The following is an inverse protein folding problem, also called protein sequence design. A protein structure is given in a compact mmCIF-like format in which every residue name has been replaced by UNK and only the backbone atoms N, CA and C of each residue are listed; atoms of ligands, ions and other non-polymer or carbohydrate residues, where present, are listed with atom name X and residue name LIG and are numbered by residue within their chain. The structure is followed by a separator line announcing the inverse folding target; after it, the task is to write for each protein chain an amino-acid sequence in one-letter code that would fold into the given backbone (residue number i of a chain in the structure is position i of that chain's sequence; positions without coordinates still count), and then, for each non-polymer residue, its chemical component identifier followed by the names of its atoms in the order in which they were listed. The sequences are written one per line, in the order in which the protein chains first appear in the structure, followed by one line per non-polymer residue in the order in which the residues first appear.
data_IF_304110014157
#
_entry.id   IF_304110014157
#
_cell.length_a   1.000
_cell.length_b   1.000
_cell.length_c   1.000
_cell.angle_alpha   90.00
_cell.angle_beta   90.00
_cell.angle_gamma   90.00
#
_symmetry.space_group_name_H-M   'P 1'
#
loop_
_entity.id
_entity.type
_entity.pdbx_description
1 polymer ?
#
# COMPACT_ATOMS: atom_id res chain seq x y z
N UNK A 1 8.68 -29.60 -29.50
CA UNK A 1 9.11 -28.95 -30.49
C UNK A 1 10.45 -28.51 -30.95
N UNK A 2 10.57 -27.10 -29.49
CA UNK A 2 11.94 -26.67 -29.60
C UNK A 2 13.29 -27.99 -29.57
N UNK A 3 13.03 -29.12 -28.73
CA UNK A 3 14.46 -30.10 -28.57
C UNK A 3 14.37 -30.67 -30.24
N UNK A 4 13.38 -30.86 -30.44
CA UNK A 4 12.96 -31.57 -31.58
C UNK A 4 13.64 -30.93 -33.18
N UNK A 5 13.65 -29.66 -33.22
CA UNK A 5 13.97 -28.78 -34.43
C UNK A 5 15.32 -28.57 -33.88
N UNK A 6 15.98 -28.36 -32.21
CA UNK A 6 17.59 -28.60 -32.56
C UNK A 6 17.99 -29.90 -32.83
N UNK A 7 17.22 -30.77 -32.65
CA UNK A 7 17.74 -32.20 -32.69
C UNK A 7 18.13 -32.33 -34.69
N UNK A 8 17.03 -31.91 -35.30
CA UNK A 8 17.22 -32.11 -36.75
C UNK A 8 18.20 -31.40 -37.04
N UNK A 9 18.39 -29.95 -36.91
CA UNK A 9 19.54 -29.25 -37.26
C UNK A 9 20.81 -29.39 -36.53
N UNK A 10 21.34 -30.06 -35.48
CA UNK A 10 22.72 -30.84 -35.37
C UNK A 10 22.85 -32.14 -35.98
N UNK A 11 21.90 -32.88 -36.61
CA UNK A 11 21.98 -33.92 -37.12
C UNK A 11 22.44 -33.24 -38.84
N UNK A 12 22.27 -32.39 -39.22
CA UNK A 12 22.32 -31.94 -40.39
C UNK A 12 23.76 -30.79 -40.82
N UNK A 13 23.96 -30.49 -39.51
CA UNK A 13 24.87 -29.74 -39.19
C UNK A 13 26.13 -30.43 -39.07
N UNK A 14 26.31 -32.07 -38.65
CA UNK A 14 27.39 -32.73 -38.31
C UNK A 14 28.33 -32.34 -36.96
N UNK A 15 27.56 -31.62 -36.13
CA UNK A 15 27.93 -31.43 -34.84
C UNK A 15 27.83 -32.70 -33.89
N UNK A 16 29.16 -32.85 -32.94
CA UNK A 16 29.24 -34.07 -32.53
C UNK A 16 28.94 -33.58 -31.05
N UNK A 17 27.96 -34.99 -30.50
CA UNK A 17 27.75 -34.69 -29.27
C UNK A 17 29.11 -34.35 -28.28
N UNK A 18 28.47 -33.12 -27.50
CA UNK A 18 29.60 -32.06 -26.70
C UNK A 18 30.30 -30.65 -27.29
N UNK A 19 29.74 -30.64 -28.82
CA UNK A 19 30.13 -29.39 -29.66
C UNK A 19 28.90 -28.56 -29.46
N UNK A 20 29.55 -27.38 -29.31
CA UNK A 20 28.59 -26.08 -29.06
C UNK A 20 27.41 -25.87 -30.27
N UNK A 21 26.08 -25.93 -30.14
CA UNK A 21 25.22 -25.18 -31.45
C UNK A 21 26.03 -23.76 -32.42
N UNK A 22 26.47 -24.39 -33.20
CA UNK A 22 26.44 -22.54 -34.50
C UNK A 22 25.43 -22.64 -34.64
N UNK A 23 23.95 -22.55 -34.07
CA UNK A 23 22.44 -22.34 -34.26
C UNK A 23 21.71 -22.07 -33.34
N UNK A 24 20.84 -20.51 -33.63
CA UNK A 24 20.44 -20.33 -32.55
C UNK A 24 18.90 -20.33 -33.03
N UNK A 25 18.00 -21.24 -32.18
CA UNK A 25 16.59 -21.43 -32.53
C UNK A 25 15.97 -20.66 -31.49
N UNK A 26 15.82 -19.83 -31.91
CA UNK A 26 14.33 -18.31 -31.74
C UNK A 26 13.05 -18.72 -32.13
N UNK A 27 12.46 -19.24 -30.79
CA UNK A 27 10.58 -19.53 -30.67
C UNK A 27 9.94 -18.30 -30.43
N UNK A 28 9.17 -18.10 -31.27
CA UNK A 28 7.67 -16.74 -30.39
C UNK A 28 7.51 -17.13 -29.66
N UNK A 29 7.50 -18.16 -28.58
CA UNK A 29 6.51 -18.77 -27.37
C UNK A 29 8.55 -17.97 -26.56
N UNK A 30 9.41 -18.16 -26.99
CA UNK A 30 10.63 -17.62 -26.05
C UNK A 30 10.66 -16.18 -26.34
N UNK A 31 10.40 -15.56 -27.49
CA UNK A 31 10.55 -14.41 -27.47
C UNK A 31 9.16 -13.22 -26.49
N UNK A 32 7.58 -14.01 -26.71
CA UNK A 32 6.90 -13.75 -25.71
C UNK A 32 7.03 -14.16 -24.37
N UNK A 33 7.58 -15.21 -24.02
CA UNK A 33 7.91 -15.98 -22.09
C UNK A 33 9.22 -14.65 -21.88
N UNK A 34 10.08 -13.64 -22.78
CA UNK A 34 10.99 -13.05 -22.10
C UNK A 34 10.04 -11.57 -21.80
N UNK A 35 8.97 -11.32 -23.13
CA UNK A 35 8.38 -10.03 -22.50
C UNK A 35 7.13 -10.46 -21.51
N UNK A 36 6.62 -11.22 -21.36
CA UNK A 36 5.57 -11.77 -20.20
C UNK A 36 6.86 -11.70 -18.93
N UNK A 37 8.09 -12.18 -18.76
CA UNK A 37 8.55 -11.76 -17.51
C UNK A 37 9.11 -10.53 -17.10
N UNK A 38 9.09 -9.52 -18.37
CA UNK A 38 9.41 -8.35 -18.44
C UNK A 38 8.06 -7.87 -17.72
N UNK A 39 7.00 -7.70 -17.70
CA UNK A 39 5.58 -7.59 -17.31
C UNK A 39 5.54 -7.87 -15.90
N UNK A 40 6.20 -8.90 -15.57
CA UNK A 40 5.80 -9.60 -14.47
C UNK A 40 7.04 -8.85 -13.42
N UNK A 41 8.14 -8.71 -13.55
CA UNK A 41 9.00 -7.88 -12.95
C UNK A 41 8.66 -6.58 -12.73
N UNK A 42 8.05 -6.21 -13.08
CA UNK A 42 7.29 -4.20 -13.46
C UNK A 42 6.18 -4.29 -12.72
N UNK A 43 5.60 -5.64 -12.74
CA UNK A 43 4.18 -5.43 -11.43
C UNK A 43 4.55 -5.45 -10.29
N UNK A 44 5.89 -6.06 -9.89
CA UNK A 44 6.17 -6.81 -9.07
C UNK A 44 6.46 -5.26 -8.24
N UNK A 45 7.55 -4.38 -9.10
CA UNK A 45 7.79 -3.26 -7.98
C UNK A 45 7.31 -1.92 -8.14
N UNK A 46 6.33 -2.25 -9.40
CA UNK A 46 5.13 -1.09 -8.60
C UNK A 46 4.12 -1.83 -7.66
N UNK A 47 3.74 -2.77 -7.23
CA UNK A 47 3.23 -3.53 -6.16
C UNK A 47 4.19 -3.17 -5.34
N UNK A 48 5.36 -3.34 -5.15
CA UNK A 48 6.45 -3.00 -3.88
C UNK A 48 6.14 -1.69 -3.31
N UNK A 49 6.22 -0.61 -4.24
CA UNK A 49 5.87 0.76 -4.43
C UNK A 49 4.88 1.06 -3.57
N UNK A 50 3.77 0.97 -4.26
CA UNK A 50 2.04 0.86 -4.03
C UNK A 50 1.97 0.19 -2.49
N UNK A 51 2.10 -0.92 -2.16
CA UNK A 51 2.43 -1.38 -0.85
C UNK A 51 3.04 -0.66 0.21
N UNK A 52 3.83 0.06 0.05
CA UNK A 52 5.45 0.90 0.78
C UNK A 52 4.17 2.69 1.12
N UNK A 53 3.79 2.53 0.00
CA UNK A 53 2.70 3.81 -0.02
C UNK A 53 1.32 3.83 0.73
N UNK A 54 1.20 2.68 0.71
CA UNK A 54 -0.05 2.02 1.97
C UNK A 54 0.03 1.82 2.96
N UNK A 55 1.12 1.56 3.54
CA UNK A 55 1.93 1.48 4.87
C UNK A 55 1.72 2.97 5.20
N UNK A 56 2.57 3.83 4.73
CA UNK A 56 2.61 5.31 5.16
C UNK A 56 1.40 6.02 5.01
N UNK A 57 0.72 5.71 3.94
CA UNK A 57 -0.60 6.02 4.23
C UNK A 57 -1.57 5.95 5.69
N UNK A 58 -1.57 4.58 5.85
CA UNK A 58 -1.84 3.81 7.03
C UNK A 58 -1.98 4.46 8.34
N UNK A 59 0.12 4.44 8.17
CA UNK A 59 0.20 5.47 9.86
C UNK A 59 -0.46 7.02 9.59
N UNK A 60 -0.19 7.16 8.65
CA UNK A 60 -0.90 9.08 8.71
C UNK A 60 -1.89 8.94 8.85
N UNK A 61 -3.42 8.23 8.27
CA UNK A 61 -4.57 8.30 8.61
C UNK A 61 -4.72 7.58 10.52
N UNK A 62 -3.80 6.93 11.01
CA UNK A 62 -3.24 6.49 12.66
C UNK A 62 -3.14 7.75 13.21
N UNK A 63 -2.22 8.60 12.92
CA UNK A 63 -2.20 9.29 13.36
C UNK A 63 -2.82 10.75 13.80
N UNK A 64 -3.85 10.80 12.64
CA UNK A 64 -5.01 12.02 12.28
C UNK A 64 -5.66 11.54 13.01
N UNK A 65 -6.26 10.05 13.35
CA UNK A 65 -7.37 9.43 14.37
C UNK A 65 -6.60 9.78 15.80
N UNK A 66 -5.56 9.64 15.83
CA UNK A 66 -4.88 9.50 17.59
C UNK A 66 -5.10 11.44 18.17
N UNK A 67 -4.84 12.59 17.00
CA UNK A 67 -4.96 13.57 17.16
C UNK A 67 -6.37 13.97 17.27
N UNK A 68 -7.48 13.33 16.36
CA UNK A 68 -8.52 14.22 16.49
C UNK A 68 -9.26 12.96 18.03
N UNK A 69 -8.87 12.02 18.23
CA UNK A 69 -9.05 11.96 19.72
C UNK A 69 -8.68 12.74 20.57
N UNK A 70 -7.44 13.00 20.87
CA UNK A 70 -7.22 14.08 21.74
C UNK A 70 -7.67 15.30 22.09
N UNK A 71 -8.23 15.96 20.77
CA UNK A 71 -8.77 17.25 20.52
C UNK A 71 -10.43 17.17 21.52
N UNK A 72 -11.03 15.93 20.70
CA UNK A 72 -12.56 15.28 21.60
C UNK A 72 -12.78 14.60 22.54
N UNK A 73 -11.42 14.70 23.24
CA UNK A 73 -11.09 14.17 24.90
C UNK A 73 -12.23 14.29 25.92
N UNK A 74 -12.65 15.98 25.72
CA UNK A 74 -13.42 16.14 26.61
C UNK A 74 -15.11 16.04 26.54
N UNK A 75 -15.71 16.15 25.20
CA UNK A 75 -16.74 15.43 24.73
C UNK A 75 -16.97 13.98 25.27
N UNK A 76 -16.01 13.09 24.78
CA UNK A 76 -16.05 11.83 25.11
C UNK A 76 -15.82 11.30 26.32
N UNK A 77 -15.21 12.48 27.60
CA UNK A 77 -15.38 12.46 28.77
C UNK A 77 -16.87 12.08 29.24
N UNK A 78 -17.75 13.82 29.00
CA UNK A 78 -19.13 14.04 29.20
C UNK A 78 -19.83 12.53 28.63
N UNK A 79 -19.82 12.29 27.93
CA UNK A 79 -20.34 10.89 27.40
C UNK A 79 -20.54 9.84 28.10
N UNK A 80 -19.19 9.41 28.69
CA UNK A 80 -19.23 8.41 29.20
C UNK A 80 -19.70 8.59 30.86
N UNK A 81 -19.49 9.87 31.54
CA UNK A 81 -20.19 9.94 32.58
C UNK A 81 -21.47 10.08 32.14
N UNK A 82 -22.36 10.46 31.19
CA UNK A 82 -23.49 10.35 31.03
C UNK A 82 -24.38 8.51 30.97
N UNK A 83 -23.22 7.78 30.94
CA UNK A 83 -23.36 6.06 30.89
C UNK A 83 -23.21 5.72 29.17
N UNK A 84 -22.45 6.52 28.70
CA UNK A 84 -22.07 5.61 27.01
C UNK A 84 -21.02 4.57 27.43
N UNK A 85 -21.21 3.50 26.43
CA UNK A 85 -20.56 2.63 26.65
C UNK A 85 -19.37 2.40 26.06
N UNK A 86 -18.19 1.41 26.22
CA UNK A 86 -16.75 1.58 25.55
C UNK A 86 -16.99 1.43 24.12
N UNK A 87 -17.94 0.66 23.64
CA UNK A 87 -18.05 0.17 22.30
C UNK A 87 -18.84 1.15 21.76
N UNK A 88 -19.54 2.00 21.94
CA UNK A 88 -20.19 3.05 21.38
C UNK A 88 -19.31 4.29 20.52
N UNK A 89 -18.04 4.21 21.29
CA UNK A 89 -17.15 5.21 21.06
C UNK A 89 -16.19 4.71 20.44
N UNK A 90 -15.89 3.24 20.72
CA UNK A 90 -14.99 2.58 19.59
C UNK A 90 -15.87 2.44 17.73
N UNK A 91 -17.09 2.14 18.38
CA UNK A 91 -17.87 2.27 16.71
C UNK A 91 -17.73 3.52 16.84
N UNK A 92 -17.92 4.39 16.92
CA UNK A 92 -17.94 5.80 16.09
C UNK A 92 -16.44 6.41 15.26
N UNK A 93 -15.37 5.90 16.44
CA UNK A 93 -14.30 6.48 15.71
C UNK A 93 -13.84 5.29 14.74
N UNK A 94 -14.02 3.80 14.32
CA UNK A 94 -14.26 3.07 13.75
C UNK A 94 -14.51 3.48 12.43
N UNK A 95 -16.15 3.93 12.11
CA UNK A 95 -16.64 4.14 11.21
C UNK A 95 -16.06 5.46 10.64
N UNK A 96 -15.96 6.19 11.70
CA UNK A 96 -15.04 7.39 11.24
C UNK A 96 -13.51 7.55 10.29
N UNK A 97 -13.12 6.78 10.82
CA UNK A 97 -11.95 5.80 9.74
C UNK A 97 -11.88 4.84 8.62
N UNK A 98 -13.25 3.98 8.47
CA UNK A 98 -13.92 3.67 7.36
C UNK A 98 -14.20 4.21 6.40
N UNK A 99 -14.87 5.53 7.06
CA UNK A 99 -15.82 6.55 5.95
C UNK A 99 -14.23 7.39 5.54
N UNK A 100 -13.12 7.46 5.91
CA UNK A 100 -12.31 8.76 5.38
C UNK A 100 -11.35 7.65 4.56
N UNK A 101 -10.67 6.01 4.99
CA UNK A 101 -10.16 5.35 3.57
C UNK A 101 -11.33 4.80 2.69
N UNK A 102 -12.80 4.93 2.46
CA UNK A 102 -13.55 4.72 1.73
C UNK A 102 -13.56 5.96 1.07
N UNK A 103 -13.63 7.17 1.30
CA UNK A 103 -13.35 8.21 0.74
C UNK A 103 -12.14 8.19 -0.08
N UNK A 104 -11.03 8.17 0.65
CA UNK A 104 -9.97 7.60 0.13
C UNK A 104 -9.71 7.07 -1.22
N UNK A 105 -10.09 5.97 -1.37
CA UNK A 105 -9.93 4.68 -1.79
C UNK A 105 -10.76 4.88 -3.11
N UNK A 106 -12.01 5.62 -2.83
CA UNK A 106 -13.15 5.98 -3.97
C UNK A 106 -12.55 6.99 -5.11
N UNK A 107 -12.21 8.09 -4.54
CA UNK A 107 -11.04 9.42 -5.03
C UNK A 107 -9.97 8.56 -5.92
N UNK A 108 -8.99 7.53 -4.62
CA UNK A 108 -8.17 7.06 -5.76
C UNK A 108 -8.36 6.24 -7.03
N UNK A 109 -9.08 5.40 -6.88
CA UNK A 109 -10.04 4.89 -8.07
C UNK A 109 -10.18 5.55 -9.03
N UNK A 110 -11.11 6.26 -8.67
CA UNK A 110 -11.91 7.53 -9.91
C UNK A 110 -10.53 8.52 -10.64
N UNK A 111 -9.57 8.99 -9.93
CA UNK A 111 -8.74 9.58 -10.20
C UNK A 111 -7.35 8.52 -11.01
N UNK A 112 -7.40 7.43 -10.71
CA UNK A 112 -6.49 6.15 -11.60
C UNK A 112 -7.49 6.05 -12.80
N UNK A 113 -8.64 5.87 -12.67
CA UNK A 113 -9.33 5.60 -13.94
C UNK A 113 -8.98 6.54 -14.85
N UNK A 114 -9.28 7.53 -14.46
CA UNK A 114 -9.35 9.26 -14.91
C UNK A 114 -8.10 9.39 -16.08
N UNK A 115 -6.69 8.99 -15.16
CA UNK A 115 -5.41 9.21 -15.49
C UNK A 115 -5.48 8.09 -16.34
N UNK A 116 -5.58 6.57 -16.58
CA UNK A 116 -5.43 5.43 -17.38
C UNK A 116 -6.31 5.85 -18.56
N UNK A 117 -7.87 6.38 -19.12
CA UNK A 117 -7.85 7.44 -19.60
C UNK A 117 -7.72 8.15 -20.40
N UNK A 118 -7.40 9.53 -19.87
CA UNK A 118 -6.14 10.73 -20.16
C UNK A 118 -4.65 10.29 -21.75
N UNK A 119 -4.18 8.75 -20.77
CA UNK A 119 -3.30 8.93 -20.91
C UNK A 119 -3.54 7.67 -22.52
N UNK A 120 -4.14 6.90 -22.03
CA UNK A 120 -4.44 6.21 -23.25
C UNK A 120 -4.94 6.92 -24.84
N UNK A 121 -5.58 7.95 -24.36
CA UNK A 121 -6.40 8.81 -25.35
C UNK A 121 -4.93 9.51 -26.19
N UNK A 122 -3.68 10.61 -25.19
CA UNK A 122 -3.28 10.75 -25.87
C UNK A 122 -1.84 10.35 -26.28
N UNK A 123 -1.50 8.88 -25.95
CA UNK A 123 -0.52 7.86 -26.33
C UNK A 123 -1.56 7.13 -27.97
N UNK A 124 -2.46 6.85 -28.03
CA UNK A 124 -3.56 7.13 -29.31
C UNK A 124 -3.10 8.43 -30.24
N UNK A 125 -3.28 9.31 -29.84
CA UNK A 125 -3.29 10.49 -30.99
C UNK A 125 -1.59 10.52 -31.15
N UNK A 126 -0.68 9.97 -30.45
CA UNK A 126 0.77 9.77 -31.42
C UNK A 126 1.15 8.15 -31.70
N UNK A 127 -0.02 8.33 -32.32
CA UNK A 127 0.43 6.73 -32.91
C UNK A 127 0.35 4.90 -32.16
N UNK A 128 0.43 5.47 -30.85
CA UNK A 128 1.27 3.63 -30.29
C UNK A 128 -0.09 3.64 -29.26
N UNK A 129 -0.77 2.88 -30.10
CA UNK A 129 -2.28 2.36 -29.45
C UNK A 129 -2.21 1.36 -28.12
N UNK A 130 -2.01 1.61 -27.19
CA UNK A 130 -2.02 0.70 -25.90
C UNK A 130 -3.52 0.86 -25.17
N UNK A 131 -4.10 -0.76 -25.33
CA UNK A 131 -5.19 -1.13 -24.74
C UNK A 131 -4.96 -0.89 -23.12
N UNK A 132 -5.89 0.22 -22.63
CA UNK A 132 -5.80 0.37 -21.48
C UNK A 132 -7.15 -0.15 -21.13
N UNK A 133 -7.23 -1.76 -20.86
CA UNK A 133 -8.50 -2.18 -19.93
C UNK A 133 -8.31 -2.15 -18.38
N UNK A 134 -9.20 -2.14 -17.64
CA UNK A 134 -9.34 -2.33 -16.44
C UNK A 134 -10.23 -3.21 -15.85
N UNK A 135 -9.94 -4.05 -15.60
CA UNK A 135 -10.41 -5.42 -15.27
C UNK A 135 -11.43 -5.01 -13.45
N UNK A 136 -12.31 -5.73 -13.95
CA UNK A 136 -13.11 -5.10 -12.42
C UNK A 136 -12.70 -5.86 -11.45
N UNK A 137 -11.53 -6.98 -11.27
CA UNK A 137 -11.44 -7.93 -10.63
C UNK A 137 -10.17 -6.46 -9.46
N UNK A 138 -9.55 -5.87 -10.57
CA UNK A 138 -8.81 -4.85 -9.88
C UNK A 138 -9.27 -3.69 -8.64
N UNK A 139 -10.57 -3.50 -9.10
CA UNK A 139 -11.64 -2.51 -8.70
C UNK A 139 -12.26 -3.07 -7.47
N UNK A 140 -12.47 -4.58 -7.59
CA UNK A 140 -12.72 -4.94 -6.15
C UNK A 140 -11.82 -5.14 -5.20
N UNK A 141 -10.51 -5.82 -5.83
CA UNK A 141 -9.09 -5.35 -4.84
C UNK A 141 -9.23 -4.31 -4.07
N UNK A 142 -8.93 -2.91 -4.76
CA UNK A 142 -8.43 -1.37 -4.63
C UNK A 142 -9.38 -1.11 -3.31
N UNK A 143 -11.09 -2.02 -3.64
CA UNK A 143 -11.71 -1.58 -2.47
C UNK A 143 -11.93 -2.36 -1.25
N UNK A 144 -11.44 -3.41 -1.52
CA UNK A 144 -11.15 -4.55 -0.15
C UNK A 144 -9.78 -4.16 0.43
N UNK A 145 -8.32 -3.83 -0.38
CA UNK A 145 -7.61 -3.19 0.33
C UNK A 145 -7.70 -1.87 1.25
N UNK A 146 -8.41 -0.72 0.67
CA UNK A 146 -9.38 0.47 1.01
C UNK A 146 -9.66 -0.14 2.33
N UNK A 147 -10.47 -0.84 2.45
CA UNK A 147 -11.50 -1.15 3.83
C UNK A 147 -10.48 -2.09 4.68
N UNK A 148 -9.51 -2.70 4.35
CA UNK A 148 -8.71 -3.67 4.88
C UNK A 148 -7.66 -2.36 6.10
N UNK A 149 -7.39 -1.36 5.20
CA UNK A 149 -6.61 -0.54 5.97
C UNK A 149 -7.50 0.65 6.44
N UNK A 150 -8.39 0.95 6.44
CA UNK A 150 -9.49 1.50 7.27
C UNK A 150 -9.49 0.81 8.63
N UNK A 151 -10.00 -0.18 8.68
CA UNK A 151 -10.07 -1.23 9.55
C UNK A 151 -9.03 -1.21 10.79
N UNK A 152 -7.67 -1.54 10.01
CA UNK A 152 -6.42 -1.94 10.62
C UNK A 152 -6.14 -0.49 11.21
N UNK A 153 -5.45 0.19 10.34
CA UNK A 153 -5.29 1.85 11.28
C UNK A 153 -6.45 2.53 12.29
N UNK A 154 -7.67 2.07 11.87
CA UNK A 154 -8.71 2.55 12.84
C UNK A 154 -8.85 1.74 14.23
N UNK A 155 -8.35 0.25 14.58
CA UNK A 155 -8.71 -0.29 15.56
C UNK A 155 -8.13 0.28 16.54
N UNK A 156 -6.75 0.57 16.52
CA UNK A 156 -5.86 1.13 17.54
C UNK A 156 -6.20 2.37 18.12
N UNK A 157 -6.61 3.53 17.46
CA UNK A 157 -6.79 4.64 18.27
C UNK A 157 -8.10 4.72 18.82
N UNK A 158 -9.23 3.43 18.14
CA UNK A 158 -10.56 3.54 18.61
C UNK A 158 -10.45 2.90 19.97
N UNK A 159 -9.75 1.96 20.19
CA UNK A 159 -9.55 0.77 21.74
C UNK A 159 -9.01 1.74 22.52
N UNK A 160 -7.63 2.93 22.51
CA UNK A 160 -7.14 4.18 22.61
C UNK A 160 -8.24 4.91 23.19
N UNK A 161 -9.32 5.41 22.54
CA UNK A 161 -10.00 6.58 23.23
C UNK A 161 -11.36 5.26 23.76
N UNK A 162 -11.62 4.47 23.27
CA UNK A 162 -12.64 3.74 24.60
C UNK A 162 -12.14 3.19 25.94
N UNK A 163 -10.97 3.49 26.35
CA UNK A 163 -9.88 3.31 27.19
C UNK A 163 -9.94 4.49 28.25
N UNK A 164 -10.10 5.62 27.59
CA UNK A 164 -9.46 7.16 28.26
C UNK A 164 -10.64 6.66 29.48
N UNK A 165 -10.02 6.90 30.84
CA UNK A 165 -11.06 7.42 32.15
C UNK A 165 -10.82 9.30 32.11
N UNK A 166 -12.47 9.98 32.77
CA UNK A 166 -13.27 11.15 32.72
C UNK A 166 -12.09 11.51 33.54
N UNK A 167 -11.02 10.48 34.61
CA UNK A 167 -10.24 11.88 35.90
C UNK A 167 -8.78 11.86 34.74
N UNK A 168 -8.17 12.09 33.97
CA UNK A 168 -7.31 11.82 33.18
C UNK A 168 -6.72 12.71 32.20
N UNK A 169 -7.94 13.54 32.61
CA UNK A 169 -8.08 15.03 31.29
C UNK A 169 -7.10 16.36 31.44
N UNK A 170 -7.05 16.11 33.02
CA UNK A 170 -6.21 17.16 33.46
C UNK A 170 -4.51 17.01 32.91
N UNK A 171 -4.00 15.69 32.77
CA UNK A 171 -2.39 15.20 32.60
C UNK A 171 -2.52 14.70 30.87
N UNK A 172 -3.68 15.06 30.02
CA UNK A 172 -3.13 15.22 28.85
C UNK A 172 -2.11 15.01 28.35
N UNK A 173 -1.44 16.38 28.64
CA UNK A 173 0.10 16.83 28.07
C UNK A 173 0.80 15.93 28.26
N UNK A 174 0.93 15.54 29.72
CA UNK A 174 1.99 14.44 29.96
C UNK A 174 1.98 12.77 29.53
N UNK A 175 0.55 12.62 29.18
CA UNK A 175 0.18 11.17 28.76
C UNK A 175 0.09 11.27 26.86
N UNK A 176 0.04 12.34 26.30
CA UNK A 176 0.36 12.45 24.89
C UNK A 176 1.59 12.22 24.92
N UNK A 177 2.41 13.15 25.76
CA UNK A 177 3.91 13.37 25.34
C UNK A 177 4.83 12.11 25.78
N UNK A 178 4.10 10.77 26.77
CA UNK A 178 5.02 9.62 26.80
C UNK A 178 3.88 8.98 25.57
N UNK A 179 2.99 8.77 25.31
CA UNK A 179 2.55 7.76 24.45
C UNK A 179 3.25 7.98 23.16
N UNK A 180 3.39 9.30 22.66
CA UNK A 180 4.00 9.55 21.94
C UNK A 180 5.62 9.01 21.54
N UNK A 181 6.28 9.34 22.49
CA UNK A 181 7.42 8.42 22.89
C UNK A 181 7.62 7.41 22.50
N UNK A 182 6.80 6.56 23.21
CA UNK A 182 6.54 5.05 23.71
C UNK A 182 6.05 4.31 22.50
N UNK A 183 5.30 4.67 21.60
CA UNK A 183 4.53 4.18 20.24
C UNK A 183 5.38 4.30 18.79
N UNK A 184 6.39 5.69 18.94
CA UNK A 184 7.27 5.72 17.97
C UNK A 184 8.35 4.77 18.00
N UNK A 185 8.97 4.59 19.60
CA UNK A 185 9.48 3.37 19.60
C UNK A 185 9.44 2.32 19.43
N UNK A 186 8.11 1.55 19.49
CA UNK A 186 7.76 0.34 18.93
C UNK A 186 7.31 -0.15 17.15
N UNK A 187 7.24 1.27 16.70
CA UNK A 187 6.83 1.40 15.62
C UNK A 187 8.28 1.57 14.42
N UNK A 188 9.55 1.98 15.06
CA UNK A 188 10.58 2.31 14.60
C UNK A 188 11.31 0.85 15.04
N UNK A 189 10.88 0.00 15.97
CA UNK A 189 11.81 -1.03 16.17
C UNK A 189 11.25 -2.27 15.31
N UNK A 190 9.90 -2.42 14.47
CA UNK A 190 9.65 -3.10 13.63
C UNK A 190 10.52 -2.78 12.29
N UNK A 191 10.70 -1.59 12.06
CA UNK A 191 11.42 -1.24 10.50
C UNK A 191 12.86 -1.27 10.13
N UNK A 192 14.03 -2.10 9.93
CA UNK A 192 15.46 -1.78 10.02
C UNK A 192 15.95 -0.87 9.38
N UNK A 193 15.59 0.70 9.96
CA UNK A 193 16.18 1.55 8.90
C UNK A 193 16.77 2.14 10.03
N UNK A 194 18.07 2.43 9.67
CA UNK A 194 19.28 2.57 10.70
C UNK A 194 18.86 4.08 10.85
N UNK A 195 19.02 4.99 11.47
CA UNK A 195 18.11 6.31 12.03
C UNK A 195 19.18 7.15 13.06
N UNK A 196 20.30 6.71 12.88
CA UNK A 196 21.87 8.12 13.44
C UNK A 196 22.06 9.04 12.57
N UNK A 197 21.50 8.92 11.00
CA UNK A 197 22.00 10.08 9.99
C UNK A 197 21.35 11.04 9.71
N UNK A 198 20.02 10.75 10.00
CA UNK A 198 18.67 11.37 9.65
C UNK A 198 18.36 12.75 10.01
N UNK A 199 18.76 12.92 11.15
CA UNK A 199 18.83 13.97 12.15
C UNK A 199 19.77 15.03 12.03
N UNK A 200 21.40 14.50 11.45
CA UNK A 200 21.81 15.87 11.03
C UNK A 200 21.87 16.56 10.06
N UNK A 201 20.93 16.17 9.37
CA UNK A 201 20.85 16.76 7.83
C UNK A 201 19.78 17.86 7.88
N UNK A 202 18.94 17.81 8.40
CA UNK A 202 17.77 18.75 9.16
C UNK A 202 18.12 20.07 10.10
N UNK A 203 19.17 19.74 10.31
CA UNK A 203 20.53 21.04 11.09
C UNK A 203 21.65 22.14 10.43
N UNK A 204 21.77 21.59 8.97
CA UNK A 204 22.53 21.87 8.17
C UNK A 204 22.51 22.79 7.10
N UNK A 205 20.86 22.49 6.93
CA UNK A 205 19.63 23.62 5.95
C UNK A 205 19.43 24.72 6.99
#
# INVERSE_FOLDING_TARGET
AHWEISNILRQRHRIIEGEDDDFSVMSMDALLGTADQMYVIGELIMGAIAGISLLVGGIGIMNIMLVSVTERTREIGLRKAVGAKRRDITTQFLTEATVLSFCGGAMGVGLGWLIVRVSANALANMGLPFPAIVPSDVIALAVGVAVFVGLVSGIYPAIRAARLDPNDLNDCCTIACSALTRDTMEITAATPINMPNMVKIERIL
#
